data_IF_860908147012
#
_entry.id   IF_860908147012
#
_cell.length_a   1.000
_cell.length_b   1.000
_cell.length_c   1.000
_cell.angle_alpha   90.00
_cell.angle_beta   90.00
_cell.angle_gamma   90.00
#
_symmetry.space_group_name_H-M   'P 1'
#
loop_
_entity.id
_entity.type
_entity.pdbx_description
1 polymer ?
#
# COMPACT_ATOMS: atom_id res chain seq x y z
N UNK A 1 37.75 46.09 -41.72
CA UNK A 1 36.43 46.90 -40.73
C UNK A 1 35.17 46.03 -41.65
N UNK A 2 34.64 45.02 -40.82
CA UNK A 2 34.00 45.35 -39.66
C UNK A 2 33.28 44.17 -39.29
N UNK A 3 33.74 43.80 -37.97
CA UNK A 3 32.53 42.75 -36.89
C UNK A 3 32.12 41.24 -37.58
N UNK A 4 32.45 40.11 -37.12
CA UNK A 4 32.09 38.87 -36.75
C UNK A 4 31.26 38.93 -35.40
N UNK A 5 29.67 38.68 -35.62
CA UNK A 5 28.73 38.87 -34.66
C UNK A 5 28.66 37.34 -34.01
N UNK A 6 29.15 37.72 -32.71
CA UNK A 6 29.27 36.66 -31.78
C UNK A 6 27.88 36.05 -31.57
N UNK A 7 27.79 34.70 -31.35
CA UNK A 7 26.71 34.36 -31.09
C UNK A 7 25.99 34.34 -29.50
N UNK A 8 24.97 35.34 -29.56
CA UNK A 8 24.22 35.40 -27.84
C UNK A 8 23.99 34.08 -27.36
N UNK A 9 24.75 33.86 -26.53
CA UNK A 9 24.52 32.77 -25.26
C UNK A 9 23.07 33.52 -24.51
N UNK A 10 22.26 32.93 -24.62
CA UNK A 10 20.54 33.31 -23.84
C UNK A 10 20.91 32.27 -22.82
N UNK A 11 21.96 32.48 -21.58
CA UNK A 11 21.48 31.46 -20.80
C UNK A 11 20.25 32.42 -19.87
N UNK A 12 19.01 31.95 -19.69
CA UNK A 12 17.97 32.66 -18.89
C UNK A 12 17.26 31.35 -19.21
N UNK A 13 17.50 30.80 -17.43
CA UNK A 13 16.77 30.38 -17.16
C UNK A 13 17.51 29.58 -16.39
N UNK A 14 18.07 30.46 -14.94
CA UNK A 14 18.50 29.50 -13.85
C UNK A 14 18.25 30.62 -12.99
N UNK A 15 16.47 30.60 -12.61
CA UNK A 15 16.47 31.55 -11.09
C UNK A 15 16.95 31.25 -10.26
N UNK A 16 18.14 31.54 -9.79
CA UNK A 16 18.35 31.22 -8.41
C UNK A 16 17.24 31.24 -7.32
N UNK A 17 17.08 30.16 -6.67
CA UNK A 17 16.55 30.04 -5.52
C UNK A 17 17.54 30.71 -4.12
N UNK A 18 16.75 32.17 -3.70
CA UNK A 18 16.98 32.65 -3.03
C UNK A 18 16.72 31.80 -1.46
N UNK A 19 17.77 30.90 -0.90
CA UNK A 19 17.71 30.07 0.20
C UNK A 19 17.52 31.10 1.47
N UNK A 20 16.97 30.47 2.58
CA UNK A 20 16.72 31.43 3.85
C UNK A 20 18.20 30.88 4.77
N UNK A 21 18.73 31.28 5.05
CA UNK A 21 20.24 31.03 5.61
C UNK A 21 20.22 30.22 6.68
N UNK A 22 18.99 30.03 7.43
CA UNK A 22 18.21 29.82 8.78
C UNK A 22 18.54 28.11 9.11
N UNK A 23 18.11 27.73 8.23
CA UNK A 23 17.93 25.83 7.85
C UNK A 23 17.96 25.49 6.84
N UNK A 24 18.14 25.73 5.59
CA UNK A 24 18.71 25.46 4.17
C UNK A 24 19.70 24.67 4.19
N UNK A 25 20.57 23.35 4.43
CA UNK A 25 21.69 22.58 3.89
C UNK A 25 21.91 22.86 2.88
N UNK A 26 22.75 23.89 2.34
CA UNK A 26 23.37 24.14 1.07
C UNK A 26 23.82 22.86 0.49
N UNK A 27 22.73 22.50 -0.51
CA UNK A 27 23.24 21.13 -1.25
C UNK A 27 24.08 21.55 -2.37
N UNK A 28 25.48 21.26 -2.10
CA UNK A 28 26.67 21.55 -3.33
C UNK A 28 26.46 20.51 -4.23
N UNK A 29 25.95 21.46 -5.44
CA UNK A 29 25.49 20.22 -5.99
C UNK A 29 24.76 18.52 -6.39
N UNK A 30 23.55 19.17 -6.43
CA UNK A 30 22.88 17.42 -6.95
C UNK A 30 23.78 16.46 -7.47
N UNK A 31 23.97 15.70 -6.93
CA UNK A 31 24.72 14.11 -7.84
C UNK A 31 24.24 13.87 -8.78
N UNK A 32 25.38 13.82 -9.77
CA UNK A 32 24.87 13.85 -11.28
C UNK A 32 24.14 12.29 -11.04
N UNK A 33 22.76 12.49 -11.69
CA UNK A 33 22.24 10.95 -11.57
C UNK A 33 23.14 10.21 -12.19
N UNK A 34 23.04 8.94 -11.35
CA UNK A 34 24.00 7.71 -12.43
C UNK A 34 24.18 6.75 -13.28
N UNK A 35 22.62 7.04 -13.77
CA UNK A 35 22.23 6.30 -14.88
C UNK A 35 21.37 5.42 -14.44
N UNK A 36 20.25 5.77 -13.21
CA UNK A 36 19.19 5.35 -12.55
C UNK A 36 18.72 4.85 -14.05
N UNK A 37 17.82 3.73 -14.12
CA UNK A 37 16.67 3.55 -15.22
C UNK A 37 15.68 4.09 -15.15
N UNK A 38 15.01 4.80 -16.14
CA UNK A 38 13.44 5.65 -16.18
C UNK A 38 12.57 4.92 -15.13
N UNK A 39 12.30 5.65 -14.28
CA UNK A 39 11.38 5.57 -13.00
C UNK A 39 10.01 4.84 -13.75
N UNK A 40 9.55 3.63 -13.60
CA UNK A 40 8.59 2.97 -14.46
C UNK A 40 7.26 3.68 -13.41
N UNK A 41 6.55 4.30 -14.01
CA UNK A 41 5.29 4.78 -13.56
C UNK A 41 4.47 4.01 -13.33
N UNK A 42 4.01 3.35 -11.72
CA UNK A 42 3.17 2.70 -11.32
C UNK A 42 1.89 2.45 -12.00
N UNK A 43 1.55 1.08 -12.74
CA UNK A 43 0.12 1.32 -13.19
C UNK A 43 -0.92 1.59 -12.35
N UNK A 44 -0.95 1.48 -11.35
CA UNK A 44 -1.93 2.07 -10.55
C UNK A 44 -2.17 3.96 -10.63
N UNK A 45 -1.00 4.60 -11.14
CA UNK A 45 -1.18 6.18 -11.08
C UNK A 45 -1.21 6.43 -12.69
N UNK A 46 -1.19 5.14 -14.03
CA UNK A 46 -1.56 5.17 -15.12
C UNK A 46 -3.08 4.93 -15.74
N UNK A 47 -4.07 4.43 -14.75
CA UNK A 47 -5.46 3.99 -14.73
C UNK A 47 -6.11 4.27 -13.21
N UNK A 48 -7.01 5.18 -13.27
CA UNK A 48 -7.98 5.44 -11.88
C UNK A 48 -8.61 4.66 -12.07
N UNK A 49 -9.00 3.23 -12.98
CA UNK A 49 -10.25 2.62 -13.48
C UNK A 49 -9.80 1.23 -12.36
N UNK A 50 -8.00 0.90 -12.71
CA UNK A 50 -7.01 -0.37 -12.10
C UNK A 50 -7.49 0.25 -10.42
N UNK A 51 -7.14 1.52 -10.05
CA UNK A 51 -6.51 2.11 -8.86
C UNK A 51 -8.13 1.59 -8.09
N UNK A 52 -9.66 1.82 -8.30
CA UNK A 52 -10.43 1.68 -7.63
C UNK A 52 -11.07 0.09 -7.84
N UNK A 53 -11.03 -0.60 -8.44
CA UNK A 53 -10.72 -2.29 -8.38
C UNK A 53 -9.71 -2.48 -7.56
N UNK A 54 -8.85 -2.38 -7.42
CA UNK A 54 -7.41 -2.71 -6.31
C UNK A 54 -8.19 -2.53 -4.91
N UNK A 55 -8.50 -1.04 -4.89
CA UNK A 55 -9.18 -0.50 -3.68
C UNK A 55 -10.20 -1.70 -3.43
N UNK A 56 -11.22 -1.45 -4.05
CA UNK A 56 -12.40 -2.51 -3.71
C UNK A 56 -11.86 -4.04 -3.32
N UNK A 57 -10.97 -4.49 -4.03
CA UNK A 57 -10.18 -5.67 -3.51
C UNK A 57 -9.95 -5.75 -2.41
N UNK A 58 -9.50 -4.61 -1.43
CA UNK A 58 -8.85 -4.74 -0.36
C UNK A 58 -10.14 -4.61 0.55
N UNK A 59 -10.61 -3.74 0.22
CA UNK A 59 -11.96 -3.85 1.54
C UNK A 59 -12.59 -5.18 1.21
N UNK A 60 -12.96 -5.51 0.43
CA UNK A 60 -13.34 -6.75 0.37
C UNK A 60 -13.02 -8.19 1.19
N UNK A 61 -11.63 -7.99 1.59
CA UNK A 61 -10.61 -8.97 2.14
C UNK A 61 -11.08 -8.71 3.58
N UNK A 62 -10.99 -7.14 3.91
CA UNK A 62 -11.24 -6.53 4.82
C UNK A 62 -12.36 -6.67 5.78
N UNK A 63 -13.15 -6.33 4.86
CA UNK A 63 -14.65 -6.92 5.15
C UNK A 63 -15.17 -8.05 5.76
N UNK A 64 -14.38 -9.51 4.92
CA UNK A 64 -14.64 -10.42 4.66
C UNK A 64 -13.75 -10.70 6.49
N UNK A 65 -12.78 -10.39 6.51
CA UNK A 65 -12.26 -10.46 7.80
C UNK A 65 -12.89 -10.39 9.34
N UNK A 66 -13.50 -9.15 8.71
CA UNK A 66 -14.57 -8.99 10.11
C UNK A 66 -15.81 -10.07 10.34
N UNK A 67 -16.20 -10.16 8.81
CA UNK A 67 -17.54 -11.02 9.46
C UNK A 67 -16.92 -12.26 9.25
N UNK A 68 -15.49 -12.85 9.38
CA UNK A 68 -14.67 -14.10 10.00
C UNK A 68 -15.03 -14.08 11.48
N UNK A 69 -14.42 -13.31 11.77
CA UNK A 69 -14.17 -12.92 13.41
C UNK A 69 -15.49 -12.94 14.04
N UNK A 70 -16.45 -12.30 13.51
CA UNK A 70 -17.56 -12.40 13.63
C UNK A 70 -18.23 -13.73 13.94
N UNK A 71 -18.09 -14.91 12.72
CA UNK A 71 -18.64 -15.89 12.97
C UNK A 71 -17.90 -16.82 13.96
N UNK A 72 -16.89 -16.34 14.19
CA UNK A 72 -16.05 -17.47 15.01
C UNK A 72 -16.68 -16.64 16.58
N UNK A 73 -16.97 -15.83 16.66
CA UNK A 73 -17.66 -15.32 18.30
C UNK A 73 -18.88 -15.96 18.19
N UNK A 74 -19.94 -16.04 17.16
CA UNK A 74 -20.83 -16.70 16.96
C UNK A 74 -21.39 -18.20 16.81
N UNK A 75 -20.04 -18.91 16.59
CA UNK A 75 -19.96 -20.27 16.08
C UNK A 75 -19.87 -20.70 17.84
N UNK A 76 -18.82 -19.79 18.42
CA UNK A 76 -18.44 -20.41 20.35
C UNK A 76 -19.75 -20.28 20.85
N UNK A 77 -20.89 -19.76 20.63
CA UNK A 77 -21.71 -19.61 21.14
C UNK A 77 -23.02 -20.65 20.81
N UNK A 78 -23.22 -21.14 19.60
CA UNK A 78 -24.06 -21.48 18.66
C UNK A 78 -23.91 -23.10 19.15
N UNK A 79 -22.50 -23.43 19.42
CA UNK A 79 -21.90 -24.68 19.47
C UNK A 79 -21.63 -24.97 20.69
N UNK A 80 -22.52 -24.96 21.89
CA UNK A 80 -22.42 -25.32 23.02
C UNK A 80 -21.76 -26.56 23.19
N UNK A 81 -20.87 -26.34 24.70
CA UNK A 81 -19.47 -27.33 24.77
C UNK A 81 -20.43 -28.58 26.05
N UNK A 82 -20.96 -29.44 25.90
CA UNK A 82 -21.65 -30.61 26.71
C UNK A 82 -20.91 -31.06 27.51
N UNK A 83 -20.66 -31.00 29.16
CA UNK A 83 -19.51 -31.75 29.57
C UNK A 83 -19.61 -33.22 29.60
N UNK A 84 -18.68 -33.86 28.92
CA UNK A 84 -19.01 -35.68 28.82
C UNK A 84 -18.98 -35.83 27.21
N UNK A 85 -19.40 -35.10 26.28
CA UNK A 85 -19.39 -35.25 25.03
C UNK A 85 -18.31 -34.82 23.97
N UNK A 86 -17.19 -35.87 23.62
CA UNK A 86 -16.26 -35.23 23.31
C UNK A 86 -16.63 -34.45 21.66
N UNK A 87 -17.63 -34.94 20.94
CA UNK A 87 -18.45 -34.47 19.70
C UNK A 87 -18.65 -32.94 19.89
N UNK A 88 -19.04 -32.41 20.92
CA UNK A 88 -19.45 -31.24 21.26
C UNK A 88 -18.24 -30.27 21.09
N UNK A 89 -17.41 -31.09 21.75
CA UNK A 89 -15.69 -30.19 21.97
C UNK A 89 -15.17 -29.60 20.37
N UNK A 90 -15.17 -30.81 19.69
CA UNK A 90 -14.80 -31.02 18.63
C UNK A 90 -15.46 -30.20 17.49
N UNK A 91 -16.92 -30.32 17.66
CA UNK A 91 -17.45 -29.18 16.40
C UNK A 91 -17.55 -28.08 16.78
N UNK A 92 -17.60 -27.30 17.95
CA UNK A 92 -16.79 -25.71 18.82
C UNK A 92 -15.50 -25.34 18.16
N UNK A 93 -14.57 -26.07 18.67
CA UNK A 93 -12.80 -26.06 18.11
C UNK A 93 -13.23 -25.79 16.32
N UNK A 94 -13.25 -26.77 16.02
CA UNK A 94 -13.83 -26.89 14.06
C UNK A 94 -13.90 -25.52 13.81
N UNK A 95 -15.37 -24.78 14.28
CA UNK A 95 -15.88 -23.71 13.65
C UNK A 95 -15.67 -22.60 14.14
N UNK A 96 -15.21 -22.25 15.56
CA UNK A 96 -14.52 -21.40 16.03
C UNK A 96 -12.75 -21.16 15.45
N UNK A 97 -12.33 -22.28 14.92
CA UNK A 97 -11.20 -22.66 14.47
C UNK A 97 -10.75 -21.86 12.89
N UNK A 98 -12.34 -22.54 12.21
CA UNK A 98 -12.30 -22.08 10.91
C UNK A 98 -12.99 -20.21 10.58
N UNK A 99 -13.69 -19.99 11.55
CA UNK A 99 -13.72 -18.64 11.28
C UNK A 99 -12.52 -17.65 12.02
N UNK A 100 -11.77 -18.14 12.57
CA UNK A 100 -10.45 -17.47 13.13
C UNK A 100 -9.67 -17.58 11.73
N UNK A 101 -9.35 -18.76 10.87
CA UNK A 101 -8.62 -18.99 9.85
C UNK A 101 -8.96 -17.88 8.78
N UNK A 102 -10.38 -17.91 7.80
CA UNK A 102 -10.92 -16.79 7.36
C UNK A 102 -10.64 -15.52 7.78
N UNK A 103 -10.87 -15.14 9.23
CA UNK A 103 -10.53 -13.81 9.47
C UNK A 103 -9.54 -13.15 9.45
N UNK A 104 -8.25 -13.98 9.85
CA UNK A 104 -7.16 -14.00 9.49
C UNK A 104 -6.43 -14.03 8.25
N UNK A 105 -6.66 -14.69 7.70
CA UNK A 105 -6.57 -14.67 5.57
C UNK A 105 -6.63 -14.07 5.26
N UNK A 106 -8.10 -13.23 5.42
CA UNK A 106 -8.41 -12.44 4.75
C UNK A 106 -7.60 -10.86 4.88
N UNK A 107 -7.31 -10.61 6.50
CA UNK A 107 -6.15 -9.53 7.11
C UNK A 107 -5.13 -9.69 6.26
N UNK A 108 -4.62 -10.94 6.08
CA UNK A 108 -3.31 -11.36 5.52
C UNK A 108 -3.26 -11.20 4.35
N UNK A 109 -3.82 -11.53 3.10
CA UNK A 109 -4.38 -10.91 2.05
C UNK A 109 -4.57 -9.50 1.95
N UNK A 110 -5.59 -9.03 2.54
CA UNK A 110 -5.81 -7.59 2.44
C UNK A 110 -4.39 -7.30 2.55
N UNK A 111 -3.76 -7.50 3.60
CA UNK A 111 -2.32 -6.17 4.16
C UNK A 111 -1.68 -6.61 2.68
N UNK A 112 -1.21 -7.48 2.23
CA UNK A 112 -0.44 -7.83 0.94
C UNK A 112 -0.89 -7.46 -0.40
N UNK A 113 -1.76 -7.51 -0.55
CA UNK A 113 -2.39 -6.94 -1.73
C UNK A 113 -2.46 -5.10 -1.59
N UNK A 114 -2.64 -4.73 -0.28
CA UNK A 114 -2.43 -3.08 -0.04
C UNK A 114 -0.97 -2.74 -0.47
N UNK A 115 -0.20 -3.65 0.46
CA UNK A 115 1.33 -2.94 -0.18
C UNK A 115 1.62 -3.50 -1.14
N UNK A 116 1.14 -3.69 -2.31
CA UNK A 116 1.52 -3.84 -3.60
C UNK A 116 1.52 -3.23 -4.87
N UNK A 117 -0.04 -2.04 -4.31
CA UNK A 117 -0.99 -1.93 -4.88
C UNK A 117 -0.90 -0.30 -4.72
N UNK A 118 -0.57 0.14 -3.21
CA UNK A 118 -0.18 1.51 -2.86
C UNK A 118 1.47 1.30 -2.56
#
# INVERSE_FOLDING_TARGET
MMASTPPRKNNSAAAGLVSDPGTAVVASSLVPNPGLEVEHQRVTDLDPAEEKKAERRIALFFSLSIVGSVIAAVAYVVFPIIPGDMASVRSNNLFVGLGLSVGLLGVGIGAVHWAKSL
#
